data_IF_857730492836
#
_entry.id   IF_857730492836
#
_cell.length_a   1.000
_cell.length_b   1.000
_cell.length_c   1.000
_cell.angle_alpha   90.00
_cell.angle_beta   90.00
_cell.angle_gamma   90.00
#
_symmetry.space_group_name_H-M   'P 1'
#
loop_
_entity.id
_entity.type
_entity.pdbx_description
1 polymer ?
#
# COMPACT_ATOMS: atom_id res chain seq x y z
N UNK A 1 -2.66 11.31 -21.57
CA UNK A 1 -3.70 10.52 -21.31
C UNK A 1 -3.30 9.22 -20.29
N UNK A 2 -3.86 8.87 -19.76
CA UNK A 2 -3.99 7.81 -18.54
C UNK A 2 -3.97 6.37 -19.56
N UNK A 3 -3.52 5.41 -19.90
CA UNK A 3 -4.36 4.05 -20.61
C UNK A 3 -5.52 3.44 -19.67
N UNK A 4 -6.20 2.67 -19.97
CA UNK A 4 -7.62 2.10 -19.52
C UNK A 4 -6.75 1.41 -18.63
N UNK A 5 -7.84 1.10 -17.36
CA UNK A 5 -7.81 0.52 -16.26
C UNK A 5 -8.90 -0.65 -16.12
N UNK A 6 -8.27 -2.02 -16.08
CA UNK A 6 -9.37 -3.27 -16.06
C UNK A 6 -8.91 -4.12 -14.71
N UNK A 7 -10.08 -3.82 -14.31
CA UNK A 7 -10.16 -4.38 -12.78
C UNK A 7 -10.03 -5.96 -12.78
N UNK A 8 -9.00 -6.53 -11.98
CA UNK A 8 -8.93 -7.78 -11.68
C UNK A 8 -10.10 -8.65 -11.23
N UNK A 9 -10.40 -9.75 -11.58
CA UNK A 9 -11.37 -10.86 -10.73
C UNK A 9 -11.50 -10.40 -9.64
N UNK A 10 -12.79 -11.08 -9.17
CA UNK A 10 -13.14 -10.79 -7.84
C UNK A 10 -12.04 -11.51 -6.68
N UNK A 11 -12.16 -12.60 -6.82
CA UNK A 11 -11.48 -13.52 -6.25
C UNK A 11 -10.10 -12.66 -5.95
N UNK A 12 -9.49 -11.86 -6.31
CA UNK A 12 -8.24 -11.07 -6.27
C UNK A 12 -8.38 -9.69 -5.43
N UNK A 13 -9.48 -9.35 -5.17
CA UNK A 13 -10.22 -8.14 -4.64
C UNK A 13 -10.28 -8.88 -2.79
N UNK A 14 -9.31 -7.71 -2.01
CA UNK A 14 -8.89 -7.90 -1.01
C UNK A 14 -8.91 -9.28 -0.83
N UNK A 15 -7.66 -9.71 -1.03
CA UNK A 15 -6.87 -10.91 -1.18
C UNK A 15 -6.33 -11.63 0.20
N UNK A 16 -5.45 -10.74 0.74
CA UNK A 16 -5.05 -10.79 2.04
C UNK A 16 -5.80 -10.44 3.30
N UNK A 17 -6.92 -10.15 3.26
CA UNK A 17 -8.04 -10.10 4.21
C UNK A 17 -8.78 -11.38 4.21
N UNK A 18 -9.25 -11.97 3.18
CA UNK A 18 -9.70 -12.94 2.79
C UNK A 18 -8.15 -14.75 2.87
N UNK A 19 -7.44 -14.64 2.97
CA UNK A 19 -6.37 -15.07 3.08
C UNK A 19 -5.38 -14.68 4.23
N UNK A 20 -5.48 -14.45 5.23
CA UNK A 20 -4.48 -13.95 6.52
C UNK A 20 -3.50 -14.01 6.02
N UNK A 21 -2.89 -15.19 5.93
CA UNK A 21 -1.65 -15.82 5.78
C UNK A 21 -0.84 -16.33 4.31
N UNK A 22 -2.09 -15.86 3.60
CA UNK A 22 -1.89 -15.34 2.13
C UNK A 22 -0.14 -14.56 1.52
N UNK A 23 0.41 -15.08 0.75
CA UNK A 23 1.64 -14.25 0.07
C UNK A 23 1.41 -12.67 -0.13
N UNK A 24 1.80 -12.03 0.90
CA UNK A 24 1.97 -10.31 0.54
C UNK A 24 2.79 -10.13 -0.60
N UNK A 25 4.12 -10.56 -0.13
CA UNK A 25 5.32 -10.04 -1.08
C UNK A 25 5.92 -8.73 -0.75
N UNK A 26 5.22 -8.01 0.01
CA UNK A 26 5.60 -6.85 0.34
C UNK A 26 6.95 -6.33 1.29
N UNK A 27 7.73 -6.28 0.78
CA UNK A 27 9.26 -6.00 1.68
C UNK A 27 9.81 -4.81 1.86
N UNK A 28 8.50 -3.74 2.17
CA UNK A 28 9.29 -2.51 2.75
C UNK A 28 9.97 -1.71 1.56
N UNK A 29 9.78 -0.65 1.46
CA UNK A 29 11.04 0.13 0.70
C UNK A 29 12.01 0.78 1.29
N UNK A 30 12.23 0.70 2.67
CA UNK A 30 13.22 1.24 3.51
C UNK A 30 13.41 2.79 3.16
N UNK A 31 11.95 3.14 3.18
CA UNK A 31 12.15 5.03 2.73
C UNK A 31 11.54 5.14 4.36
N UNK A 32 12.16 6.46 5.05
CA UNK A 32 11.36 6.81 6.46
C UNK A 32 10.74 8.33 5.54
N UNK A 33 9.13 7.83 6.44
CA UNK A 33 8.95 9.03 6.27
C UNK A 33 9.53 10.17 6.80
N UNK A 34 9.22 11.31 6.40
CA UNK A 34 10.12 12.53 6.54
C UNK A 34 8.92 13.23 8.00
N UNK A 35 9.58 12.84 9.06
CA UNK A 35 8.69 13.43 10.18
C UNK A 35 8.70 15.15 9.36
N UNK A 36 7.23 15.64 9.59
CA UNK A 36 7.70 17.24 10.00
C UNK A 36 8.82 17.76 10.79
N UNK A 37 9.40 18.64 10.41
CA UNK A 37 10.32 19.29 11.25
C UNK A 37 9.46 20.03 12.14
N UNK A 38 9.61 19.63 13.54
CA UNK A 38 9.28 20.34 14.56
C UNK A 38 9.03 22.12 14.07
N UNK A 39 7.97 22.22 14.18
CA UNK A 39 7.52 23.73 14.14
C UNK A 39 7.85 23.56 15.62
N UNK A 40 8.77 25.16 15.94
CA UNK A 40 8.81 25.03 17.51
C UNK A 40 7.78 25.79 17.98
N UNK A 41 7.25 25.51 19.01
CA UNK A 41 5.60 26.24 19.51
C UNK A 41 6.53 27.02 20.31
N UNK A 42 6.11 28.07 19.51
CA UNK A 42 6.24 29.29 20.85
C UNK A 42 4.59 29.50 21.33
#
# INVERSE_FOLDING_TARGET
EAPSFYFAEDYHQQYLAKNPYGYCGLGGTGVTCPMPAKIAAD
#
